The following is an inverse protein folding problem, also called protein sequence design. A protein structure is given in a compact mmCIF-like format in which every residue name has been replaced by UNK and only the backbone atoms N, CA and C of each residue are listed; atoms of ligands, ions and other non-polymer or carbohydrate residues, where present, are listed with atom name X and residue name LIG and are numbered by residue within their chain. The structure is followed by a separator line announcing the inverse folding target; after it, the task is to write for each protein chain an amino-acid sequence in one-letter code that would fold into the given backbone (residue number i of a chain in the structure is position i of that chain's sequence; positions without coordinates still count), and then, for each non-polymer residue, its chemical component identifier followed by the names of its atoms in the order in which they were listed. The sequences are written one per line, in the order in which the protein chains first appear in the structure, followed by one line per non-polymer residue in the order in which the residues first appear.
data_IF_702221193902
#
_entry.id   IF_702221193902
#
_cell.length_a   1.000
_cell.length_b   1.000
_cell.length_c   1.000
_cell.angle_alpha   90.00
_cell.angle_beta   90.00
_cell.angle_gamma   90.00
#
_symmetry.space_group_name_H-M   'P 1'
#
loop_
_entity.id
_entity.type
_entity.pdbx_description
1 polymer ?
#
# COMPACT_ATOMS: atom_id res chain seq x y z
N UNK A 1 -3.30 -21.44 -16.50
CA UNK A 1 -2.98 -20.26 -16.32
C UNK A 1 -3.45 -20.09 -14.44
N UNK A 2 -2.22 -19.97 -13.89
CA UNK A 2 -2.27 -18.92 -12.57
C UNK A 2 -3.61 -17.70 -12.52
N UNK A 3 -4.40 -17.97 -11.69
CA UNK A 3 -5.03 -16.43 -11.99
C UNK A 3 -4.41 -15.42 -11.31
N UNK A 4 -4.42 -13.93 -11.70
CA UNK A 4 -3.81 -12.95 -11.42
C UNK A 4 -4.59 -12.52 -9.95
N UNK A 5 -3.06 -12.12 -9.02
CA UNK A 5 -3.31 -11.73 -7.90
C UNK A 5 -4.19 -10.05 -8.31
N UNK A 6 -4.93 -10.14 -7.78
CA UNK A 6 -5.41 -8.54 -7.87
C UNK A 6 -4.96 -7.66 -6.52
N UNK A 7 -4.51 -8.01 -5.23
CA UNK A 7 -4.17 -7.23 -4.30
C UNK A 7 -3.20 -7.87 -3.59
N UNK A 8 -1.66 -7.37 -3.24
CA UNK A 8 -1.03 -7.79 -2.14
C UNK A 8 -1.38 -6.78 -0.96
N UNK A 9 -1.91 -7.31 0.59
CA UNK A 9 -1.53 -6.23 1.35
C UNK A 9 -0.67 -6.61 2.82
N UNK A 10 0.37 -6.09 2.92
CA UNK A 10 1.69 -5.91 3.05
C UNK A 10 1.34 -5.93 5.24
N UNK A 11 1.88 -6.32 5.91
CA UNK A 11 1.30 -6.16 7.14
C UNK A 11 2.46 -5.25 7.43
N UNK A 12 3.60 -4.40 6.77
CA UNK A 12 3.73 -3.53 7.34
C UNK A 12 5.48 -3.31 8.08
N UNK A 13 5.44 -4.35 9.02
CA UNK A 13 6.27 -4.54 9.98
C UNK A 13 7.67 -5.49 9.20
N UNK A 14 6.86 -6.61 8.38
CA UNK A 14 8.23 -7.81 8.40
C UNK A 14 7.91 -7.90 6.67
N UNK A 15 6.93 -7.63 5.94
CA UNK A 15 6.79 -7.14 4.27
C UNK A 15 7.37 -6.11 4.38
N UNK A 16 8.56 -5.86 3.92
CA UNK A 16 9.42 -4.87 4.20
C UNK A 16 9.64 -4.48 2.47
N UNK A 17 10.06 -3.85 2.04
CA UNK A 17 10.31 -3.29 0.65
C UNK A 17 10.81 -4.50 -0.16
N UNK A 18 11.80 -5.33 0.35
CA UNK A 18 12.05 -6.67 -0.57
C UNK A 18 11.20 -7.68 -0.95
N UNK A 19 10.03 -7.53 0.21
CA UNK A 19 8.99 -8.48 0.22
C UNK A 19 7.88 -7.77 -1.36
N UNK A 20 7.36 -6.54 -1.41
CA UNK A 20 6.53 -5.84 -1.60
C UNK A 20 7.56 -5.67 -3.01
N UNK A 21 8.73 -5.45 -3.63
CA UNK A 21 9.12 -5.63 -5.22
C UNK A 21 8.97 -6.95 -5.62
N UNK A 22 9.35 -8.45 -4.77
CA UNK A 22 9.16 -9.41 -5.32
C UNK A 22 8.05 -9.50 -5.85
N UNK A 23 6.55 -9.22 -5.18
CA UNK A 23 5.45 -9.43 -5.68
C UNK A 23 4.89 -8.10 -7.09
N UNK A 24 5.94 -7.44 -6.64
CA UNK A 24 5.34 -6.80 -8.15
C UNK A 24 6.03 -6.87 -9.43
N UNK A 25 7.23 -7.81 -9.14
CA UNK A 25 8.22 -7.94 -10.27
C UNK A 25 7.51 -9.26 -10.54
N UNK A 26 6.67 -10.32 -9.72
CA UNK A 26 5.81 -11.33 -10.53
C UNK A 26 4.40 -11.33 -10.91
N UNK A 27 3.96 -10.35 -10.44
CA UNK A 27 2.65 -10.05 -10.59
C UNK A 27 2.34 -8.35 -11.01
N UNK A 28 2.90 -7.46 -11.83
CA UNK A 28 3.04 -6.60 -12.13
C UNK A 28 1.62 -5.66 -12.16
N UNK A 29 0.50 -6.12 -12.09
CA UNK A 29 -0.82 -5.81 -12.03
C UNK A 29 -1.26 -5.83 -11.00
N UNK A 30 -0.75 -6.34 -9.46
CA UNK A 30 -1.20 -6.56 -8.61
C UNK A 30 -0.95 -4.87 -7.66
N UNK A 31 -2.58 -4.53 -7.15
CA UNK A 31 -2.09 -3.42 -6.28
C UNK A 31 -1.57 -3.48 -4.89
N UNK A 32 0.07 -3.09 -4.78
CA UNK A 32 0.53 -3.05 -3.33
C UNK A 32 -0.23 -2.01 -1.90
N UNK A 33 -0.83 -3.08 -1.27
CA UNK A 33 -1.51 -1.76 0.01
C UNK A 33 -0.68 -2.43 1.51
N UNK A 34 0.12 -1.20 1.48
CA UNK A 34 0.74 -1.02 2.72
C UNK A 34 -0.04 -0.53 4.02
N UNK A 35 -0.79 -1.06 4.76
CA UNK A 35 -1.68 0.03 5.99
C UNK A 35 -0.37 0.30 6.29
N UNK A 36 -0.93 2.32 6.78
CA UNK A 36 -0.12 2.83 7.95
C UNK A 36 -0.11 2.48 8.85
N UNK A 37 0.77 2.55 10.03
CA UNK A 37 0.15 2.50 11.38
C UNK A 37 -0.43 4.00 11.68
N UNK A 38 -1.97 3.48 13.28
CA UNK A 38 -2.79 4.15 13.49
C UNK A 38 -2.21 5.78 13.50
N UNK A 39 -0.70 5.93 13.88
CA UNK A 39 -0.21 7.31 14.03
C UNK A 39 0.49 8.28 12.70
N UNK A 40 0.07 7.34 11.95
CA UNK A 40 0.42 7.85 10.44
C UNK A 40 -0.11 8.90 10.32
N UNK A 41 0.98 10.36 9.54
CA UNK A 41 0.39 11.47 9.05
C UNK A 41 0.19 11.61 7.58
N UNK A 42 -1.05 12.04 7.40
CA UNK A 42 -0.78 12.69 5.20
C UNK A 42 0.48 13.54 5.35
N UNK A 43 0.68 13.02 3.89
CA UNK A 43 1.52 13.88 3.28
C UNK A 43 1.39 15.21 3.12
N UNK A 44 2.21 15.74 2.13
CA UNK A 44 1.83 17.38 2.43
C UNK A 44 1.36 17.70 1.17
N UNK A 45 0.79 16.97 0.50
CA UNK A 45 0.17 17.24 -0.74
C UNK A 45 -0.94 16.35 -0.52
N UNK A 46 -1.39 15.65 0.68
CA UNK A 46 -3.04 15.01 0.83
C UNK A 46 -4.00 15.74 0.80
N UNK A 47 -4.41 16.75 0.35
CA UNK A 47 -5.15 17.89 0.24
C UNK A 47 -5.72 18.07 -1.26
N UNK A 48 -4.40 18.07 -2.26
CA UNK A 48 -4.38 18.54 -3.29
C UNK A 48 -4.46 17.28 -4.41
N UNK A 49 -3.31 16.38 -4.18
CA UNK A 49 -2.79 15.00 -5.04
C UNK A 49 -2.62 14.16 -3.88
N UNK A 50 -3.88 13.48 -3.36
CA UNK A 50 -3.41 12.38 -2.42
C UNK A 50 -3.52 11.12 -3.03
N UNK A 51 -1.76 10.43 -2.38
CA UNK A 51 -1.48 9.31 -3.00
C UNK A 51 -2.52 8.21 -2.54
N UNK A 52 -1.87 7.09 -2.51
CA UNK A 52 -3.17 5.88 -1.78
C UNK A 52 -2.63 5.61 -0.55
N UNK A 53 -1.54 6.18 -0.19
CA UNK A 53 -0.93 6.06 1.56
C UNK A 53 -1.61 7.07 1.58
N UNK A 54 -2.01 8.38 1.52
CA UNK A 54 -2.45 9.25 2.18
C UNK A 54 -4.26 8.90 2.39
N UNK A 55 -4.59 8.63 1.33
CA UNK A 55 -6.54 7.75 1.51
C UNK A 55 -5.97 7.02 2.37
N UNK A 56 -5.37 5.80 2.52
CA UNK A 56 -5.48 4.88 4.09
C UNK A 56 -4.78 5.64 5.01
N UNK A 57 -4.35 6.49 5.00
CA UNK A 57 -4.11 7.28 6.45
C UNK A 57 -5.46 8.12 6.94
N UNK A 58 -6.52 8.38 5.59
CA UNK A 58 -7.44 9.05 6.17
C UNK A 58 -8.88 8.16 6.29
N UNK A 59 -8.74 6.89 5.89
CA UNK A 59 -9.91 5.83 6.49
C UNK A 59 -9.49 5.14 7.81
N UNK A 60 -8.20 5.40 7.93
CA UNK A 60 -7.91 4.90 9.80
C UNK A 60 -8.27 5.82 10.66
N UNK A 61 -8.47 7.23 10.16
CA UNK A 61 -9.03 8.25 11.21
C UNK A 61 -10.33 8.28 11.35
N UNK A 62 -11.18 8.14 10.22
CA UNK A 62 -12.73 8.01 10.31
C UNK A 62 -13.48 6.83 10.99
#
# INVERSE_FOLDING_TARGET
MAASVASFTADGDYDQESVTASVAARHPETAIIVPPRSTAVPSKSAETEPTQRDRHVQFIAE
#
